data_IF_930853716101
#
_entry.id   IF_930853716101
#
_cell.length_a   1.000
_cell.length_b   1.000
_cell.length_c   1.000
_cell.angle_alpha   90.00
_cell.angle_beta   90.00
_cell.angle_gamma   90.00
#
_symmetry.space_group_name_H-M   'P 1'
#
loop_
_entity.id
_entity.type
_entity.pdbx_description
1 polymer ?
#
# COMPACT_ATOMS: atom_id res chain seq x y z
N UNK A 1 -51.41 -26.98 27.21
CA UNK A 1 -52.40 -28.50 27.09
C UNK A 1 -51.31 -29.78 27.66
N UNK A 2 -51.96 -30.41 28.30
CA UNK A 2 -51.58 -32.18 28.65
C UNK A 2 -50.31 -32.54 29.00
N UNK A 3 -50.31 -32.55 30.18
CA UNK A 3 -49.98 -33.38 30.68
C UNK A 3 -49.06 -34.88 30.49
N UNK A 4 -48.16 -35.03 31.66
CA UNK A 4 -47.53 -36.71 31.80
C UNK A 4 -46.81 -36.73 33.32
N UNK A 5 -46.83 -37.43 33.98
CA UNK A 5 -47.37 -37.53 35.25
C UNK A 5 -46.76 -38.60 36.49
N UNK A 6 -46.73 -38.44 37.69
CA UNK A 6 -46.13 -38.96 38.46
C UNK A 6 -45.81 -40.43 38.30
N UNK A 7 -45.00 -41.18 38.51
CA UNK A 7 -44.53 -42.09 39.15
C UNK A 7 -43.54 -42.38 40.36
N UNK A 8 -44.46 -42.38 41.20
CA UNK A 8 -43.70 -43.02 42.62
C UNK A 8 -44.32 -44.44 42.68
N UNK A 9 -42.83 -45.09 43.02
CA UNK A 9 -42.80 -46.53 43.62
C UNK A 9 -41.44 -46.86 44.14
N UNK A 10 -41.43 -46.66 45.21
CA UNK A 10 -41.32 -47.10 46.71
C UNK A 10 -40.82 -48.19 46.36
N UNK A 11 -39.60 -48.66 47.64
CA UNK A 11 -39.03 -49.46 48.62
C UNK A 11 -37.83 -50.43 48.23
N UNK A 12 -36.72 -49.98 48.40
CA UNK A 12 -36.17 -51.09 49.01
C UNK A 12 -35.39 -51.94 48.50
N UNK A 13 -34.36 -51.54 48.39
CA UNK A 13 -32.67 -52.75 48.42
C UNK A 13 -31.88 -52.08 49.16
N UNK A 14 -32.37 -52.77 50.57
CA UNK A 14 -31.33 -53.29 51.53
C UNK A 14 -29.70 -53.29 51.53
N UNK A 15 -29.72 -51.92 51.96
CA UNK A 15 -28.20 -51.60 52.00
C UNK A 15 -27.94 -52.42 53.62
N UNK A 16 -27.81 -53.29 54.17
CA UNK A 16 -26.68 -54.22 55.02
C UNK A 16 -25.46 -53.56 54.34
N UNK A 17 -25.13 -52.27 54.53
CA UNK A 17 -23.68 -51.77 54.28
C UNK A 17 -23.65 -50.96 55.58
N UNK A 18 -22.84 -51.73 56.29
CA UNK A 18 -22.10 -50.56 57.66
C UNK A 18 -22.03 -49.03 57.50
N UNK A 19 -22.45 -48.34 58.33
CA UNK A 19 -22.31 -46.48 58.39
C UNK A 19 -21.15 -46.51 57.68
N UNK A 20 -19.77 -47.70 57.58
CA UNK A 20 -18.40 -46.98 57.22
C UNK A 20 -18.40 -47.54 55.80
N UNK A 21 -19.48 -48.18 54.96
CA UNK A 21 -19.15 -47.97 53.67
C UNK A 21 -19.80 -47.06 52.58
N UNK A 22 -20.88 -46.35 53.64
CA UNK A 22 -21.75 -44.96 53.21
C UNK A 22 -20.20 -44.31 53.30
N UNK A 23 -20.52 -43.98 54.60
CA UNK A 23 -18.76 -42.57 54.14
C UNK A 23 -17.88 -42.59 53.33
N UNK A 24 -17.48 -44.32 53.19
CA UNK A 24 -16.11 -44.24 52.47
C UNK A 24 -16.82 -43.84 50.67
N UNK A 25 -17.80 -43.89 50.40
CA UNK A 25 -18.49 -44.03 49.00
C UNK A 25 -18.76 -42.09 49.02
N UNK A 26 -19.42 -41.68 49.99
CA UNK A 26 -19.18 -40.14 50.20
C UNK A 26 -18.14 -38.80 50.29
N UNK A 27 -16.69 -39.62 50.70
CA UNK A 27 -15.69 -39.57 50.87
C UNK A 27 -14.69 -39.43 49.48
N UNK A 28 -15.00 -40.50 48.64
CA UNK A 28 -14.76 -40.82 47.12
C UNK A 28 -15.39 -39.69 46.14
N UNK A 29 -16.76 -39.35 46.21
CA UNK A 29 -17.51 -38.65 45.78
C UNK A 29 -16.72 -36.92 46.04
N UNK A 30 -17.06 -36.90 46.93
CA UNK A 30 -16.01 -35.16 47.52
C UNK A 30 -14.94 -34.93 46.72
N UNK A 31 -13.58 -36.29 47.10
CA UNK A 31 -12.55 -36.28 46.76
C UNK A 31 -12.55 -36.36 44.93
N UNK A 32 -13.51 -36.19 44.02
CA UNK A 32 -13.92 -36.39 43.01
C UNK A 32 -14.32 -35.53 42.61
N UNK A 33 -15.05 -34.49 42.84
CA UNK A 33 -15.43 -33.29 43.00
C UNK A 33 -14.44 -32.14 43.23
N UNK A 34 -13.55 -32.40 44.43
CA UNK A 34 -12.33 -31.39 44.20
C UNK A 34 -11.13 -31.68 43.25
N UNK A 35 -11.29 -32.68 42.86
CA UNK A 35 -10.62 -32.52 41.51
C UNK A 35 -11.08 -32.13 40.14
N UNK A 36 -12.05 -32.40 40.13
CA UNK A 36 -12.80 -31.51 39.22
C UNK A 36 -13.10 -30.16 39.18
N UNK A 37 -13.39 -29.56 39.95
CA UNK A 37 -13.00 -28.25 40.67
C UNK A 37 -11.85 -27.17 40.27
N UNK A 38 -10.49 -28.01 40.60
CA UNK A 38 -8.94 -28.38 40.45
C UNK A 38 -9.17 -28.05 38.78
N UNK A 39 -9.16 -29.01 38.38
CA UNK A 39 -9.85 -29.31 36.50
C UNK A 39 -10.14 -27.92 36.00
N UNK A 40 -11.42 -27.29 36.78
CA UNK A 40 -12.09 -26.37 35.81
C UNK A 40 -10.70 -25.12 36.22
N UNK A 41 -10.45 -25.38 37.11
CA UNK A 41 -9.49 -23.94 37.51
C UNK A 41 -8.40 -23.30 36.94
N UNK A 42 -8.26 -24.87 36.34
CA UNK A 42 -6.68 -24.87 35.28
C UNK A 42 -6.82 -24.89 34.10
N UNK A 43 -8.44 -25.44 33.84
CA UNK A 43 -8.96 -24.80 32.35
C UNK A 43 -9.02 -23.34 32.10
N UNK A 44 -10.00 -22.97 33.17
CA UNK A 44 -10.23 -21.33 33.27
C UNK A 44 -8.90 -20.54 33.13
N UNK A 45 -7.90 -21.32 33.42
CA UNK A 45 -6.07 -20.44 33.69
C UNK A 45 -6.03 -20.25 32.32
N UNK A 46 -5.85 -21.58 31.33
CA UNK A 46 -5.33 -21.76 30.08
C UNK A 46 -6.27 -20.90 29.24
N UNK A 47 -7.67 -20.71 29.02
CA UNK A 47 -8.64 -20.08 28.69
C UNK A 47 -8.28 -18.53 28.80
N UNK A 48 -7.81 -18.12 29.80
CA UNK A 48 -7.53 -16.60 30.05
C UNK A 48 -6.43 -16.27 29.17
N UNK A 49 -5.45 -17.03 29.37
CA UNK A 49 -4.30 -16.76 28.63
C UNK A 49 -4.02 -16.58 27.50
N UNK A 50 -4.88 -18.11 26.75
CA UNK A 50 -5.05 -18.16 25.09
C UNK A 50 -5.80 -17.13 24.70
N UNK A 51 -6.67 -16.30 25.43
CA UNK A 51 -7.63 -14.76 25.14
C UNK A 51 -6.55 -14.04 24.87
N UNK A 52 -5.65 -13.89 26.14
CA UNK A 52 -4.24 -12.86 25.47
C UNK A 52 -3.67 -12.66 24.71
N UNK A 53 -3.20 -13.98 24.72
CA UNK A 53 -2.45 -14.05 23.41
C UNK A 53 -3.31 -14.02 21.61
N UNK A 54 -4.26 -14.24 21.69
CA UNK A 54 -5.52 -13.94 20.24
C UNK A 54 -4.80 -12.79 20.42
N UNK A 55 -5.12 -11.84 21.64
CA UNK A 55 -5.68 -10.34 21.44
C UNK A 55 -4.37 -9.79 21.34
N UNK A 56 -2.87 -10.41 21.15
CA UNK A 56 -1.93 -9.99 21.14
C UNK A 56 -1.59 -9.99 19.45
N UNK A 57 -1.98 -11.52 19.05
CA UNK A 57 -1.75 -11.47 17.67
C UNK A 57 -2.56 -10.75 16.74
N UNK A 58 -3.62 -10.66 17.45
CA UNK A 58 -4.48 -9.48 16.54
C UNK A 58 -4.12 -8.71 16.07
N UNK A 59 -3.48 -7.55 17.16
CA UNK A 59 -2.90 -6.50 17.12
C UNK A 59 -1.37 -6.59 16.41
N UNK A 60 -0.67 -7.29 16.54
CA UNK A 60 0.75 -7.79 15.42
C UNK A 60 0.11 -7.75 13.77
N UNK A 61 -0.74 -8.86 14.02
CA UNK A 61 -1.50 -8.78 12.37
C UNK A 61 -2.11 -7.35 11.55
N UNK A 62 -2.65 -6.93 12.29
CA UNK A 62 -3.41 -5.32 12.27
C UNK A 62 -2.20 -4.85 11.65
N UNK A 63 -1.08 -4.45 12.34
CA UNK A 63 0.33 -3.63 12.35
C UNK A 63 0.86 -3.93 11.29
N UNK A 64 0.93 -5.28 11.46
CA UNK A 64 1.62 -5.84 9.48
C UNK A 64 0.86 -5.55 8.18
N UNK A 65 -0.32 -6.12 8.64
CA UNK A 65 -1.50 -5.49 7.44
C UNK A 65 -0.99 -4.05 7.22
N UNK A 66 -0.83 -3.02 7.80
CA UNK A 66 -0.85 -1.35 7.45
C UNK A 66 0.61 -1.41 7.03
N UNK A 67 1.95 -2.42 7.39
CA UNK A 67 3.39 -2.16 6.82
C UNK A 67 3.23 -2.84 5.42
N UNK A 68 2.74 -3.73 5.25
CA UNK A 68 2.56 -4.23 4.08
C UNK A 68 1.44 -3.38 2.73
N UNK A 69 0.57 -2.81 3.22
CA UNK A 69 -0.62 -1.71 2.74
C UNK A 69 0.43 -0.82 2.35
N UNK A 70 0.99 0.04 3.18
CA UNK A 70 2.09 1.03 2.96
C UNK A 70 3.17 0.49 1.51
N UNK A 71 3.78 -0.65 1.68
CA UNK A 71 5.23 -0.70 1.42
C UNK A 71 4.37 -1.49 -0.05
N UNK A 72 3.57 -1.66 -0.35
CA UNK A 72 2.75 -2.31 -1.61
C UNK A 72 1.98 -1.08 -2.36
N UNK A 73 1.58 0.00 -1.71
CA UNK A 73 1.63 1.56 -1.92
C UNK A 73 2.55 2.20 -2.86
N UNK A 74 3.39 2.08 -2.48
CA UNK A 74 5.00 2.82 -2.23
C UNK A 74 5.45 2.33 -3.31
N UNK A 75 5.64 0.99 -3.35
CA UNK A 75 5.94 -0.19 -4.65
C UNK A 75 5.41 0.48 -5.58
N UNK A 76 3.99 0.31 -5.81
CA UNK A 76 3.18 0.51 -6.59
C UNK A 76 2.89 2.11 -7.49
N UNK A 77 3.50 3.09 -6.35
CA UNK A 77 3.11 4.37 -6.48
C UNK A 77 4.66 4.38 -7.59
N UNK A 78 5.38 4.44 -7.14
CA UNK A 78 6.97 4.42 -8.18
C UNK A 78 7.03 3.74 -9.25
N UNK A 79 6.50 2.37 -9.71
CA UNK A 79 6.41 1.95 -11.01
C UNK A 79 5.40 2.49 -11.58
N UNK A 80 4.46 3.16 -11.21
CA UNK A 80 3.43 4.07 -11.73
C UNK A 80 4.21 5.26 -12.25
N UNK A 81 4.47 6.07 -11.51
CA UNK A 81 5.11 7.50 -11.84
C UNK A 81 6.21 7.41 -13.02
N UNK A 82 7.28 6.45 -13.32
CA UNK A 82 8.02 6.45 -14.30
C UNK A 82 7.16 6.06 -15.73
N UNK A 83 5.90 6.08 -16.64
CA UNK A 83 5.49 5.40 -17.05
C UNK A 83 5.35 6.51 -18.31
N UNK A 84 5.59 8.13 -18.24
CA UNK A 84 5.86 8.37 -19.40
C UNK A 84 7.51 8.63 -20.20
N UNK A 85 7.65 8.34 -21.23
CA UNK A 85 8.84 8.37 -21.93
C UNK A 85 8.78 9.19 -22.35
N UNK A 86 10.33 10.34 -22.83
CA UNK A 86 10.55 11.18 -23.52
C UNK A 86 11.16 10.32 -25.13
N UNK A 87 10.54 10.50 -26.02
CA UNK A 87 10.89 9.98 -27.33
C UNK A 87 12.10 10.37 -27.91
N UNK A 88 11.94 11.83 -28.20
CA UNK A 88 12.47 12.75 -29.19
C UNK A 88 12.53 14.10 -27.48
N UNK A 89 13.64 15.04 -28.42
CA UNK A 89 13.60 15.96 -27.72
C UNK A 89 14.57 16.77 -29.11
N UNK A 90 14.32 18.25 -29.18
CA UNK A 90 14.54 19.54 -30.33
C UNK A 90 14.44 20.13 -29.26
N UNK A 91 15.37 21.32 -29.37
CA UNK A 91 15.92 22.33 -28.70
C UNK A 91 16.39 23.57 -29.78
N UNK A 92 15.98 24.76 -29.80
CA UNK A 92 16.91 25.70 -30.24
C UNK A 92 17.29 26.67 -29.59
N UNK A 93 18.61 27.11 -29.25
CA UNK A 93 18.94 28.31 -28.72
C UNK A 93 18.61 29.58 -29.32
N UNK A 94 18.41 30.71 -28.81
CA UNK A 94 18.59 31.87 -29.07
C UNK A 94 19.03 32.80 -28.20
N UNK A 95 19.67 33.39 -29.01
CA UNK A 95 20.60 34.55 -28.15
C UNK A 95 20.31 36.00 -27.99
N UNK A 96 18.88 36.11 -27.41
CA UNK A 96 18.42 37.52 -27.61
C UNK A 96 18.49 37.91 -26.19
N UNK A 97 18.28 39.57 -26.08
CA UNK A 97 18.12 40.22 -24.83
C UNK A 97 17.68 39.32 -23.66
N UNK A 98 16.88 38.75 -23.22
CA UNK A 98 16.29 37.60 -22.47
C UNK A 98 16.23 36.05 -23.37
N UNK A 99 17.82 35.36 -23.28
CA UNK A 99 17.78 34.15 -23.82
C UNK A 99 16.65 33.08 -23.46
N UNK A 100 16.16 32.64 -24.42
CA UNK A 100 15.38 31.47 -24.28
C UNK A 100 15.65 30.02 -25.73
N UNK A 101 15.05 29.07 -25.08
CA UNK A 101 14.73 27.69 -25.99
C UNK A 101 13.30 27.62 -26.41
N UNK A 102 13.67 26.96 -27.66
CA UNK A 102 12.33 26.66 -28.33
C UNK A 102 12.22 25.20 -28.39
N UNK A 103 11.54 24.50 -27.45
CA UNK A 103 11.59 23.12 -26.93
C UNK A 103 10.14 22.45 -27.74
N UNK A 104 10.77 21.04 -28.08
CA UNK A 104 9.80 20.26 -29.01
C UNK A 104 10.17 18.76 -28.40
N UNK A 105 9.24 18.44 -27.48
CA UNK A 105 9.27 17.12 -27.00
C UNK A 105 8.28 16.37 -27.09
N UNK A 106 8.55 15.32 -27.78
CA UNK A 106 7.67 14.24 -27.99
C UNK A 106 7.60 13.08 -26.83
N UNK A 107 6.58 13.21 -26.15
CA UNK A 107 6.25 12.26 -24.82
C UNK A 107 5.46 10.62 -25.33
N UNK A 108 5.52 9.61 -24.94
CA UNK A 108 4.96 8.65 -24.87
C UNK A 108 4.58 8.15 -23.83
N UNK A 109 3.12 7.69 -24.27
CA UNK A 109 2.14 6.95 -22.67
C UNK A 109 2.72 5.86 -22.69
N UNK A 110 3.21 5.31 -21.45
CA UNK A 110 3.43 3.59 -21.35
C UNK A 110 2.90 3.60 -20.09
N UNK A 111 1.64 4.41 -19.98
CA UNK A 111 0.30 3.96 -18.52
C UNK A 111 -0.61 2.76 -19.52
N UNK A 112 -0.85 1.84 -19.11
CA UNK A 112 -2.30 1.22 -19.36
C UNK A 112 -3.63 2.11 -19.78
N UNK A 113 -3.67 3.64 -19.48
CA UNK A 113 -4.68 4.40 -19.82
C UNK A 113 -4.61 5.07 -20.83
N UNK A 114 -5.40 5.72 -21.19
CA UNK A 114 -5.61 6.83 -21.57
C UNK A 114 -5.63 8.29 -20.84
N UNK A 115 -4.44 9.28 -21.37
CA UNK A 115 -3.78 9.88 -20.32
C UNK A 115 -4.73 11.42 -20.82
N UNK A 116 -5.66 11.99 -20.14
CA UNK A 116 -6.49 13.29 -20.54
C UNK A 116 -5.92 14.65 -19.51
N UNK A 117 -4.77 14.27 -19.10
CA UNK A 117 -4.43 15.83 -18.27
C UNK A 117 -3.30 15.33 -17.98
N UNK A 118 -1.98 15.87 -18.20
CA UNK A 118 -0.22 16.16 -17.46
C UNK A 118 -0.05 17.02 -17.40
N UNK A 119 0.53 17.13 -16.15
CA UNK A 119 1.84 17.67 -15.40
C UNK A 119 2.73 16.90 -14.94
N UNK A 120 4.27 17.91 -15.37
CA UNK A 120 5.56 16.66 -14.57
C UNK A 120 6.61 17.83 -15.08
N UNK A 121 8.19 17.52 -14.78
CA UNK A 121 8.92 18.35 -14.94
C UNK A 121 9.92 17.44 -16.22
N UNK A 122 9.93 18.05 -16.95
CA UNK A 122 11.20 17.66 -18.01
C UNK A 122 12.78 18.13 -17.69
N UNK A 123 13.50 17.04 -17.65
CA UNK A 123 14.90 17.40 -17.45
C UNK A 123 15.53 16.69 -18.52
N UNK A 124 17.05 17.59 -18.37
CA UNK A 124 17.99 17.13 -19.06
C UNK A 124 19.23 17.29 -18.32
N UNK A 125 19.92 15.79 -18.43
CA UNK A 125 21.28 16.20 -17.41
C UNK A 125 22.57 15.94 -18.24
N UNK A 126 23.49 16.10 -18.15
CA UNK A 126 25.10 15.66 -18.43
C UNK A 126 25.44 14.05 -18.14
N UNK A 127 26.57 13.92 -18.76
CA UNK A 127 27.05 12.37 -18.73
C UNK A 127 27.45 12.65 -17.17
N UNK A 128 27.83 13.69 -16.48
CA UNK A 128 27.92 13.54 -14.78
C UNK A 128 26.81 13.59 -13.89
N UNK A 129 25.49 14.11 -14.20
CA UNK A 129 24.37 14.32 -13.99
C UNK A 129 24.13 14.89 -13.15
N UNK A 130 24.78 16.57 -13.87
CA UNK A 130 24.10 17.43 -13.61
C UNK A 130 22.67 17.73 -14.53
N UNK A 131 21.80 18.64 -13.90
CA UNK A 131 20.86 19.16 -14.15
C UNK A 131 20.70 20.34 -15.10
N UNK A 132 20.93 20.36 -16.43
CA UNK A 132 21.36 21.83 -17.25
C UNK A 132 20.29 21.77 -17.24
N UNK A 133 19.06 21.53 -17.59
CA UNK A 133 17.97 21.96 -17.72
C UNK A 133 16.62 21.14 -16.94
N UNK A 134 15.41 22.27 -16.23
CA UNK A 134 14.40 22.07 -16.00
C UNK A 134 13.17 22.61 -16.69
N UNK A 135 12.48 22.04 -17.43
CA UNK A 135 10.95 22.90 -17.68
C UNK A 135 10.09 22.00 -17.00
N UNK A 136 8.64 23.32 -16.53
CA UNK A 136 7.57 22.38 -16.22
C UNK A 136 6.46 22.42 -17.23
N UNK A 137 6.13 21.33 -17.14
CA UNK A 137 4.97 20.99 -18.27
C UNK A 137 3.43 20.79 -17.71
N UNK A 138 2.69 21.37 -17.97
CA UNK A 138 1.18 21.41 -16.95
C UNK A 138 0.37 21.42 -18.31
N UNK A 139 -0.56 20.76 -18.80
CA UNK A 139 -1.45 20.89 -19.39
C UNK A 139 -2.64 19.80 -20.16
N UNK A 140 -4.05 19.78 -20.36
CA UNK A 140 -4.66 18.89 -20.70
C UNK A 140 -4.20 18.51 -22.50
N UNK A 141 -4.02 16.96 -22.31
CA UNK A 141 -3.41 15.99 -23.53
C UNK A 141 -4.78 15.07 -24.17
N UNK A 142 -4.55 14.86 -25.34
CA UNK A 142 -5.16 13.65 -25.73
C UNK A 142 -4.01 12.44 -25.78
N UNK A 143 -3.76 11.68 -25.26
CA UNK A 143 -2.68 10.59 -25.05
C UNK A 143 -3.24 9.41 -24.73
N UNK A 144 -3.46 8.12 -25.90
CA UNK A 144 -3.78 7.41 -25.82
C UNK A 144 -2.89 6.21 -25.14
N UNK A 145 -3.05 4.73 -25.19
CA UNK A 145 -2.17 4.43 -24.64
C UNK A 145 -1.28 3.70 -25.55
N UNK A 146 0.24 3.20 -25.44
CA UNK A 146 1.50 3.41 -26.20
C UNK A 146 1.36 4.47 -27.28
N UNK A 147 0.58 5.41 -27.62
CA UNK A 147 1.12 6.94 -28.32
C UNK A 147 2.01 7.70 -27.59
N UNK A 148 2.10 8.48 -28.72
CA UNK A 148 3.53 9.78 -28.73
C UNK A 148 2.49 11.43 -28.22
N UNK A 149 2.47 12.38 -28.06
CA UNK A 149 2.52 13.63 -27.89
C UNK A 149 3.73 14.69 -28.59
N UNK A 150 3.60 15.46 -29.31
CA UNK A 150 4.58 16.57 -29.33
C UNK A 150 4.31 17.65 -28.78
N UNK A 151 4.85 18.37 -28.11
CA UNK A 151 4.57 19.81 -26.92
C UNK A 151 5.45 20.03 -27.54
N UNK A 152 5.32 21.72 -28.14
CA UNK A 152 5.76 22.42 -28.50
C UNK A 152 6.00 23.88 -27.49
N UNK A 153 6.81 24.41 -26.81
CA UNK A 153 6.99 25.34 -25.66
C UNK A 153 8.59 26.17 -25.66
N UNK A 154 8.03 27.48 -25.83
CA UNK A 154 9.46 28.23 -25.79
C UNK A 154 9.85 27.80 -23.75
N UNK A 155 11.06 28.30 -23.71
CA UNK A 155 11.74 27.95 -22.37
C UNK A 155 12.40 28.84 -22.16
N UNK A 156 11.81 29.97 -20.85
CA UNK A 156 13.23 31.25 -20.65
C UNK A 156 14.21 30.56 -19.79
N UNK A 157 15.37 31.09 -20.07
CA UNK A 157 16.51 30.46 -18.94
C UNK A 157 16.46 30.88 -17.56
N UNK A 158 16.58 29.86 -16.64
CA UNK A 158 16.13 29.89 -15.43
C UNK A 158 17.71 29.72 -14.85
N UNK A 159 18.53 29.55 -15.28
CA UNK A 159 19.55 29.76 -14.78
C UNK A 159 21.04 29.48 -16.05
N UNK A 160 22.25 30.86 -15.83
CA UNK A 160 23.03 30.38 -16.19
C UNK A 160 24.09 29.11 -16.87
N UNK A 161 23.72 28.03 -16.22
CA UNK A 161 23.77 26.87 -16.51
C UNK A 161 23.30 26.28 -18.08
N UNK A 162 21.99 26.19 -17.99
CA UNK A 162 21.41 26.13 -19.14
C UNK A 162 21.42 26.86 -20.61
N UNK A 163 22.60 27.50 -20.27
CA UNK A 163 23.29 27.94 -21.81
C UNK A 163 24.23 27.06 -22.13
N UNK A 164 24.60 26.25 -21.88
CA UNK A 164 25.90 25.00 -21.56
C UNK A 164 24.67 24.16 -22.55
N UNK A 165 23.31 23.57 -22.67
CA UNK A 165 22.98 22.71 -23.41
C UNK A 165 23.16 23.30 -24.84
N UNK A 166 23.32 23.99 -25.62
CA UNK A 166 23.17 24.82 -26.27
C UNK A 166 24.61 23.87 -27.64
N UNK A 167 25.40 23.98 -26.31
CA UNK A 167 27.08 23.37 -26.78
C UNK A 167 27.74 21.96 -26.39
N UNK A 168 26.88 21.34 -25.64
CA UNK A 168 26.64 19.97 -25.25
C UNK A 168 26.95 18.76 -26.22
N UNK A 169 27.59 17.84 -26.23
CA UNK A 169 26.85 16.84 -27.44
C UNK A 169 25.26 16.27 -26.94
N UNK A 170 24.91 15.93 -28.12
CA UNK A 170 23.19 15.00 -27.72
C UNK A 170 23.67 13.67 -26.87
N UNK A 171 24.47 13.12 -27.17
CA UNK A 171 24.93 11.65 -27.25
C UNK A 171 25.19 12.16 -25.51
N UNK A 172 25.82 12.83 -25.00
CA UNK A 172 25.88 12.98 -23.51
C UNK A 172 24.68 13.14 -22.52
N UNK A 173 23.88 13.85 -23.49
CA UNK A 173 22.95 14.22 -22.49
C UNK A 173 21.67 12.99 -21.96
N UNK A 174 21.35 12.73 -20.93
CA UNK A 174 20.30 12.09 -20.37
C UNK A 174 19.06 12.81 -20.40
N UNK A 175 17.96 12.57 -21.00
CA UNK A 175 16.16 13.15 -20.86
C UNK A 175 15.27 12.58 -20.74
N UNK A 176 14.69 12.87 -19.68
CA UNK A 176 13.51 12.16 -18.96
C UNK A 176 12.66 13.19 -18.47
N UNK A 177 11.38 12.24 -18.11
CA UNK A 177 9.86 13.27 -17.89
C UNK A 177 9.45 12.68 -16.38
N UNK A 178 9.79 13.30 -15.61
CA UNK A 178 8.82 13.04 -14.41
C UNK A 178 7.73 13.82 -13.95
N UNK A 179 6.88 12.44 -14.22
CA UNK A 179 5.07 12.89 -14.09
C UNK A 179 4.92 13.44 -12.28
N UNK A 180 4.42 14.29 -12.41
CA UNK A 180 3.93 15.30 -11.03
C UNK A 180 2.69 14.53 -11.00
N UNK A 181 1.90 14.54 -11.97
CA UNK A 181 0.29 14.31 -11.96
C UNK A 181 -0.30 13.82 -13.59
N UNK A 182 -0.71 12.59 -13.41
CA UNK A 182 -1.39 12.40 -14.86
C UNK A 182 -2.80 11.75 -14.43
N UNK A 183 -3.94 12.74 -15.04
CA UNK A 183 -5.44 12.11 -15.06
C UNK A 183 -5.20 11.31 -16.33
N UNK A 184 -6.37 10.25 -15.94
CA UNK A 184 -7.07 9.20 -16.97
C UNK A 184 -8.33 9.58 -17.58
N UNK A 185 -8.75 8.71 -18.34
CA UNK A 185 -10.06 9.37 -19.08
C UNK A 185 -10.96 8.99 -18.05
N UNK A 186 -10.95 7.66 -17.67
CA UNK A 186 -11.53 6.47 -16.70
C UNK A 186 -11.88 7.95 -15.34
N UNK A 187 -11.13 8.55 -15.20
CA UNK A 187 -11.35 9.97 -13.78
C UNK A 187 -10.67 9.39 -12.68
N UNK A 188 -9.54 8.13 -13.22
CA UNK A 188 -8.61 7.74 -12.19
C UNK A 188 -7.38 9.11 -12.33
N UNK A 189 -6.76 9.13 -11.12
CA UNK A 189 -5.31 9.81 -11.47
C UNK A 189 -3.62 9.24 -10.86
N UNK A 190 -2.46 9.43 -11.24
CA UNK A 190 -1.37 9.08 -10.50
C UNK A 190 -1.33 10.38 -10.11
N UNK A 191 -0.51 10.73 -8.76
CA UNK A 191 -0.06 11.73 -8.08
C UNK A 191 1.27 11.19 -7.60
N UNK A 192 2.54 11.90 -7.83
CA UNK A 192 3.73 11.11 -7.65
C UNK A 192 4.83 12.29 -7.08
N UNK A 193 4.01 13.88 -6.83
CA UNK A 193 4.84 14.52 -6.09
C UNK A 193 5.04 14.23 -4.53
N UNK A 194 6.17 14.28 -4.26
CA UNK A 194 6.91 13.72 -2.89
C UNK A 194 5.74 14.29 -2.39
N UNK A 195 5.12 13.93 -0.99
CA UNK A 195 4.58 14.25 0.47
C UNK A 195 5.41 14.19 1.45
#
# INVERSE_FOLDING_TARGET
MKKLLLIGLSAAVLFAASNEDINKKLDLLLQKIEQLEKKVDKKDAEINQLKQEIQTQQKEIKKSNEEVKKEVKTQLATKSCKKIKVVNLKYKYHDEVLPYYDLTVTLKNTYPKKIVYLSGNLFVEDKDGVKILQDYIKRKVDLPVGAEITIHKTHQLNSDLEKYLATENPKNLKIYFEVIKAKFADGTNVECGIF
#
